data_IF_573714011792
#
_entry.id   IF_573714011792
#
_cell.length_a   1.000
_cell.length_b   1.000
_cell.length_c   1.000
_cell.angle_alpha   90.00
_cell.angle_beta   90.00
_cell.angle_gamma   90.00
#
_symmetry.space_group_name_H-M   'P 1'
#
loop_
_entity.id
_entity.type
_entity.pdbx_description
1 polymer ?
#
# COMPACT_ATOMS: atom_id res chain seq x y z
N UNK A 1 -8.96 -6.00 -18.90
CA UNK A 1 -7.55 -5.51 -18.02
C UNK A 1 -8.04 -4.80 -16.80
N UNK A 2 -8.26 -5.41 -15.51
CA UNK A 2 -8.50 -4.45 -14.44
C UNK A 2 -7.79 -3.61 -14.21
N UNK A 3 -8.42 -2.44 -13.85
CA UNK A 3 -8.12 -0.60 -13.61
C UNK A 3 -7.58 -0.75 -12.40
N UNK A 4 -6.57 -0.14 -11.94
CA UNK A 4 -5.26 -0.35 -10.92
C UNK A 4 -6.61 1.15 -10.27
N UNK A 5 -7.23 1.97 -10.27
CA UNK A 5 -8.19 2.70 -10.08
C UNK A 5 -8.80 1.81 -8.90
N UNK A 6 -9.66 1.24 -9.32
CA UNK A 6 -11.03 0.16 -8.72
C UNK A 6 -10.57 -0.77 -8.14
N UNK A 7 -9.58 -1.25 -7.91
CA UNK A 7 -8.74 -2.18 -7.04
C UNK A 7 -8.27 -1.96 -5.95
N UNK A 8 -9.14 -2.64 -5.11
CA UNK A 8 -9.01 -2.64 -2.96
C UNK A 8 -7.60 -3.18 -2.85
N UNK A 9 -7.18 -4.04 -3.68
CA UNK A 9 -6.07 -5.12 -3.58
C UNK A 9 -4.75 -4.19 -2.73
N UNK A 10 -4.51 -3.05 -3.25
CA UNK A 10 -3.37 -2.39 -2.67
C UNK A 10 -3.77 -2.19 -0.93
N UNK A 11 -4.97 -1.57 -0.90
CA UNK A 11 -5.36 -1.11 0.31
C UNK A 11 -5.32 -2.21 1.08
N UNK A 12 -6.04 -3.19 0.81
CA UNK A 12 -5.96 -4.84 1.55
C UNK A 12 -4.91 -5.76 1.68
N UNK A 13 -3.94 -5.66 1.09
CA UNK A 13 -2.49 -5.81 1.35
C UNK A 13 -1.68 -4.97 2.43
N UNK A 14 -2.20 -3.76 2.32
CA UNK A 14 -1.14 -2.58 3.81
C UNK A 14 -2.27 -3.20 4.85
N UNK A 15 -3.81 -3.25 5.06
CA UNK A 15 -4.14 -3.77 6.45
C UNK A 15 -4.06 -5.11 6.71
N UNK A 16 -3.40 -5.92 5.89
CA UNK A 16 -3.47 -7.57 6.05
C UNK A 16 -1.95 -7.17 6.63
N UNK A 17 -1.14 -6.61 6.45
CA UNK A 17 0.29 -6.58 6.93
C UNK A 17 -0.06 -5.89 8.50
N UNK A 18 -1.00 -5.00 8.73
CA UNK A 18 -0.96 -4.44 9.72
C UNK A 18 -1.68 -4.95 10.75
N UNK A 19 -2.67 -6.03 10.36
CA UNK A 19 -3.26 -6.81 11.49
C UNK A 19 -2.52 -7.74 11.74
N UNK A 20 -1.45 -8.36 10.73
CA UNK A 20 -0.02 -9.51 11.01
C UNK A 20 0.35 -9.10 12.12
N UNK A 21 0.96 -7.62 12.17
CA UNK A 21 1.88 -7.17 13.01
C UNK A 21 0.98 -6.97 14.40
N UNK A 22 -0.08 -6.14 14.17
CA UNK A 22 -1.05 -6.08 15.93
C UNK A 22 -1.25 -7.56 16.18
N UNK A 23 -1.11 -8.67 15.54
CA UNK A 23 -0.79 -9.90 16.01
C UNK A 23 0.00 -10.82 16.78
N UNK A 24 0.56 -9.90 16.27
CA UNK A 24 2.59 -10.53 16.84
C UNK A 24 2.67 -9.94 18.06
N UNK A 25 2.36 -8.53 18.20
CA UNK A 25 2.86 -7.80 19.46
C UNK A 25 1.92 -7.77 19.98
N UNK A 26 1.01 -7.89 20.80
CA UNK A 26 -0.11 -7.74 22.31
C UNK A 26 -0.14 -6.33 22.56
N UNK A 27 -0.47 -6.07 24.02
CA UNK A 27 -0.44 -4.67 24.31
C UNK A 27 0.94 -3.83 24.16
N UNK A 28 0.50 -3.20 23.23
CA UNK A 28 1.61 -1.86 23.49
C UNK A 28 1.81 -1.22 24.68
N UNK A 29 2.32 -1.33 25.86
CA UNK A 29 2.77 -0.18 26.19
C UNK A 29 2.91 1.38 26.53
N UNK A 30 2.98 1.63 24.93
CA UNK A 30 3.31 2.92 25.04
C UNK A 30 3.34 3.03 23.42
N UNK A 31 1.79 4.28 23.04
CA UNK A 31 1.13 4.85 21.32
C UNK A 31 2.42 4.97 20.65
N UNK A 32 3.38 5.42 21.27
CA UNK A 32 4.73 5.51 20.15
C UNK A 32 5.54 4.08 19.89
N UNK A 33 5.44 3.32 20.65
CA UNK A 33 5.87 1.89 19.99
C UNK A 33 5.02 0.98 19.31
N UNK A 34 3.58 1.40 18.83
CA UNK A 34 2.96 1.19 17.40
C UNK A 34 3.18 1.53 16.58
N UNK A 35 3.36 3.08 16.79
CA UNK A 35 3.97 3.90 15.42
C UNK A 35 4.59 3.37 14.87
N UNK A 36 6.22 3.50 15.57
CA UNK A 36 7.31 2.95 15.21
C UNK A 36 7.44 1.15 14.51
N UNK A 37 6.84 0.59 14.90
CA UNK A 37 6.13 -0.97 14.17
C UNK A 37 5.86 -0.81 12.84
N UNK A 38 4.54 -0.04 13.04
CA UNK A 38 3.79 0.55 11.70
C UNK A 38 5.47 1.25 10.78
N UNK A 39 6.02 1.88 11.66
CA UNK A 39 7.37 2.99 10.92
C UNK A 39 8.12 1.45 9.85
N UNK A 40 8.48 0.97 10.75
CA UNK A 40 9.20 -0.30 10.27
C UNK A 40 8.95 -1.16 9.48
N UNK A 41 7.23 -1.94 9.48
CA UNK A 41 6.47 -2.31 8.24
C UNK A 41 6.42 -1.97 6.94
N UNK A 42 6.47 -0.54 6.85
CA UNK A 42 6.08 0.45 6.02
C UNK A 42 7.04 0.29 4.91
N UNK A 43 8.39 0.46 5.53
CA UNK A 43 9.62 0.43 5.44
C UNK A 43 10.17 -0.96 4.81
N UNK A 44 9.45 -1.89 5.34
CA UNK A 44 10.16 -3.48 4.67
C UNK A 44 8.87 -3.42 4.06
N UNK A 45 7.98 -3.20 3.83
CA UNK A 45 6.94 -3.39 2.91
C UNK A 45 7.47 -2.45 1.40
N UNK A 46 7.78 -1.05 1.52
CA UNK A 46 8.01 -0.53 0.65
C UNK A 46 9.23 -1.35 -0.03
N UNK A 47 10.26 -2.00 0.43
CA UNK A 47 11.29 -2.86 -0.27
C UNK A 47 11.04 -3.72 -1.02
N UNK A 48 9.37 -4.06 -1.23
CA UNK A 48 8.85 -5.50 -1.64
C UNK A 48 8.32 -5.19 -3.13
N UNK A 49 7.86 -3.48 -2.72
CA UNK A 49 6.65 -2.93 -3.73
C UNK A 49 7.46 -2.49 -5.16
N UNK A 50 8.52 -3.08 -5.32
CA UNK A 50 9.32 -2.86 -6.74
C UNK A 50 8.84 -3.31 -8.25
N UNK A 51 7.74 -4.03 -7.91
CA UNK A 51 7.01 -4.51 -9.19
C UNK A 51 6.43 -3.23 -10.17
N UNK A 52 6.86 -3.15 -11.15
CA UNK A 52 5.92 -1.88 -12.62
C UNK A 52 4.90 -2.74 -12.78
N UNK A 53 4.19 -1.45 -12.59
CA UNK A 53 2.37 -1.74 -12.66
C UNK A 53 2.33 -1.86 -13.75
N UNK A 54 1.22 -3.07 -14.39
CA UNK A 54 1.12 -3.25 -15.57
C UNK A 54 0.41 -2.11 -16.29
N UNK A 55 0.74 -2.08 -17.60
CA UNK A 55 0.44 -0.70 -18.04
C UNK A 55 0.00 0.55 -18.04
N UNK A 56 1.27 1.14 -17.55
CA UNK A 56 1.09 2.55 -16.94
C UNK A 56 1.13 3.08 -18.30
N UNK A 57 1.59 3.41 -19.64
CA UNK A 57 1.66 3.64 -20.27
C UNK A 57 0.41 4.49 -20.78
N UNK A 58 -0.37 3.66 -21.32
CA UNK A 58 -2.07 3.32 -21.54
C UNK A 58 -2.86 4.10 -20.36
N UNK A 59 -2.49 4.21 -19.26
CA UNK A 59 -3.36 4.20 -17.93
C UNK A 59 -3.06 5.71 -17.47
N UNK A 60 -1.72 6.20 -17.82
CA UNK A 60 -0.91 7.65 -17.94
C UNK A 60 -2.26 8.60 -19.26
N UNK A 61 -1.38 7.76 -20.29
CA UNK A 61 -2.34 8.27 -21.32
C UNK A 61 -3.63 8.60 -21.27
N UNK A 62 -4.43 8.02 -20.75
CA UNK A 62 -5.82 8.17 -20.27
C UNK A 62 -6.12 9.26 -19.43
N UNK A 63 -5.65 9.23 -18.28
CA UNK A 63 -5.27 9.92 -16.90
C UNK A 63 -4.74 11.35 -17.49
N UNK A 64 -4.26 11.26 -18.46
CA UNK A 64 -3.84 13.15 -18.80
C UNK A 64 -4.95 13.68 -20.20
N UNK A 65 -5.90 12.91 -21.05
CA UNK A 65 -6.90 13.11 -21.99
C UNK A 65 -7.63 13.27 -20.95
N UNK A 66 -8.49 13.07 -19.55
CA UNK A 66 -9.39 13.35 -19.03
C UNK A 66 -9.19 14.66 -18.17
N UNK A 67 -7.39 14.74 -17.99
CA UNK A 67 -7.88 16.28 -17.04
C UNK A 67 -7.48 17.11 -18.10
N UNK A 68 -7.47 16.96 -19.56
CA UNK A 68 -7.47 18.16 -20.39
C UNK A 68 -8.94 18.46 -21.22
N UNK A 69 -9.75 17.08 -20.96
CA UNK A 69 -11.46 17.69 -21.06
C UNK A 69 -12.20 18.55 -20.01
#
# INVERSE_FOLDING_TARGET
>A
VRKPIYTTNAAEAVHRQFRKLAKTQGAFPNETGLLKLLYGGIGKASGKWTMPIANRGQTLFQAAHYSRV
#
